data_IF_329100251913
#
_entry.id   IF_329100251913
#
_cell.length_a   1.000
_cell.length_b   1.000
_cell.length_c   1.000
_cell.angle_alpha   90.00
_cell.angle_beta   90.00
_cell.angle_gamma   90.00
#
_symmetry.space_group_name_H-M   'P 1'
#
loop_
_entity.id
_entity.type
_entity.pdbx_description
1 polymer ?
#
# COMPACT_ATOMS: atom_id res chain seq x y z
N UNK A 1 20.28 0.74 -0.04
CA UNK A 1 19.80 1.14 -1.12
C UNK A 1 20.77 1.72 -2.41
N UNK A 2 20.74 1.11 -3.39
CA UNK A 2 21.67 1.69 -4.48
C UNK A 2 20.80 2.20 -5.15
N UNK A 3 21.44 2.98 -6.07
CA UNK A 3 21.36 4.40 -6.80
C UNK A 3 22.22 4.46 -8.09
N UNK A 4 22.36 5.40 -9.14
CA UNK A 4 23.16 5.18 -9.90
C UNK A 4 24.33 6.08 -9.24
N UNK A 5 25.10 5.10 -9.94
CA UNK A 5 26.77 5.38 -9.33
C UNK A 5 27.48 4.43 -8.55
N UNK A 6 26.58 3.58 -8.26
CA UNK A 6 27.10 2.97 -7.36
C UNK A 6 27.47 1.27 -8.17
N UNK A 7 28.58 0.68 -6.86
CA UNK A 7 29.43 -0.52 -7.90
C UNK A 7 29.07 -1.95 -6.58
N UNK A 8 29.20 -3.13 -7.20
CA UNK A 8 28.76 -4.16 -6.58
C UNK A 8 28.03 -5.73 -7.44
N UNK A 9 28.40 -6.68 -6.23
CA UNK A 9 27.44 -7.61 -5.96
C UNK A 9 25.86 -7.25 -6.04
N UNK A 10 25.43 -6.56 -5.29
CA UNK A 10 24.14 -6.17 -4.97
C UNK A 10 23.49 -5.69 -6.13
N UNK A 11 24.75 -4.74 -6.86
CA UNK A 11 23.92 -4.12 -8.33
C UNK A 11 23.99 -4.96 -9.11
N UNK A 12 24.80 -5.73 -9.49
CA UNK A 12 24.89 -7.15 -10.60
C UNK A 12 23.62 -7.94 -9.97
N UNK A 13 23.18 -8.11 -8.37
CA UNK A 13 22.12 -8.81 -8.79
C UNK A 13 20.78 -8.29 -9.25
N UNK A 14 20.81 -6.94 -8.75
CA UNK A 14 19.69 -6.31 -9.51
C UNK A 14 19.64 -5.95 -10.88
N UNK A 15 20.15 -5.70 -11.47
CA UNK A 15 21.13 -6.01 -12.81
C UNK A 15 20.09 -7.19 -13.15
N UNK A 16 20.90 -8.67 -12.72
CA UNK A 16 20.28 -9.95 -13.25
C UNK A 16 18.56 -10.40 -12.95
N UNK A 17 18.55 -9.73 -11.60
CA UNK A 17 16.94 -9.77 -11.73
C UNK A 17 15.96 -8.98 -13.16
N UNK A 18 16.27 -7.79 -13.00
CA UNK A 18 15.82 -7.10 -14.05
C UNK A 18 15.56 -7.64 -15.36
N UNK A 19 17.14 -8.38 -15.67
CA UNK A 19 17.43 -8.63 -17.08
C UNK A 19 16.30 -10.30 -17.06
N UNK A 20 16.20 -10.86 -16.42
CA UNK A 20 15.03 -11.87 -16.13
C UNK A 20 13.75 -12.05 -16.36
N UNK A 21 13.28 -10.75 -15.96
CA UNK A 21 12.22 -10.18 -16.04
C UNK A 21 12.29 -9.52 -16.89
N UNK A 22 12.91 -9.49 -18.28
CA UNK A 22 12.92 -8.75 -19.69
C UNK A 22 12.96 -7.26 -19.07
N UNK A 23 13.65 -6.06 -18.38
CA UNK A 23 13.82 -4.95 -18.83
C UNK A 23 14.92 -4.44 -19.14
N UNK A 24 16.27 -5.27 -19.12
CA UNK A 24 17.67 -4.58 -19.42
C UNK A 24 18.11 -6.01 -20.18
N UNK A 25 18.83 -6.15 -20.84
CA UNK A 25 19.67 -7.31 -21.89
C UNK A 25 20.15 -7.41 -20.41
N UNK A 26 20.54 -8.83 -20.48
CA UNK A 26 22.20 -9.85 -19.24
C UNK A 26 23.05 -9.57 -19.49
N UNK A 27 24.04 -8.71 -18.55
CA UNK A 27 25.13 -8.20 -18.41
C UNK A 27 26.16 -8.32 -17.30
N UNK A 28 27.29 -8.61 -17.31
CA UNK A 28 28.12 -8.98 -15.95
C UNK A 28 28.73 -7.75 -15.51
N UNK A 29 27.79 -6.55 -15.64
CA UNK A 29 28.36 -5.24 -15.07
C UNK A 29 27.47 -5.05 -14.09
N UNK A 30 28.53 -4.77 -12.82
CA UNK A 30 28.19 -4.45 -11.49
C UNK A 30 28.36 -2.81 -10.99
N UNK A 31 28.00 -2.37 -12.33
CA UNK A 31 27.86 -0.84 -12.13
C UNK A 31 26.40 -0.50 -12.54
N UNK A 32 25.91 0.29 -11.32
CA UNK A 32 25.06 1.24 -11.66
C UNK A 32 24.98 2.09 -12.82
N UNK A 33 24.56 2.23 -14.13
CA UNK A 33 24.60 2.84 -15.19
C UNK A 33 23.53 3.56 -15.49
N UNK A 34 23.13 4.55 -16.42
CA UNK A 34 21.96 5.03 -16.49
C UNK A 34 21.27 4.07 -17.86
N UNK A 35 21.64 2.74 -18.21
CA UNK A 35 20.59 1.64 -18.45
C UNK A 35 20.02 1.61 -17.23
N UNK A 36 20.94 0.79 -16.35
CA UNK A 36 20.21 0.16 -15.08
C UNK A 36 19.17 1.23 -14.19
N UNK A 37 19.44 2.64 -14.35
CA UNK A 37 18.46 3.47 -13.85
C UNK A 37 17.37 3.41 -14.52
N UNK A 38 17.69 3.26 -15.72
CA UNK A 38 16.06 3.17 -16.89
C UNK A 38 15.35 2.29 -16.49
N UNK A 39 15.78 1.17 -16.60
CA UNK A 39 14.94 -0.22 -16.32
C UNK A 39 14.21 -0.18 -15.13
N UNK A 40 15.46 0.10 -13.48
CA UNK A 40 14.69 0.35 -12.47
C UNK A 40 13.27 1.28 -12.74
N UNK A 41 13.63 2.68 -13.41
CA UNK A 41 12.48 3.83 -13.22
C UNK A 41 11.25 2.69 -13.49
N UNK A 42 11.50 2.27 -14.93
CA UNK A 42 10.11 1.49 -15.67
C UNK A 42 9.95 0.48 -14.34
N UNK A 43 10.72 -0.37 -14.10
CA UNK A 43 10.14 -1.19 -13.20
C UNK A 43 9.09 -0.63 -11.99
N UNK A 44 9.53 0.66 -11.47
CA UNK A 44 9.21 1.15 -10.34
C UNK A 44 7.69 1.59 -10.84
N UNK A 45 7.45 2.52 -12.45
CA UNK A 45 6.58 2.99 -12.68
C UNK A 45 5.66 1.84 -12.76
N UNK A 46 5.90 0.77 -13.46
CA UNK A 46 4.99 -0.05 -14.17
C UNK A 46 4.14 -0.94 -12.64
N UNK A 47 5.06 -0.75 -11.96
CA UNK A 47 5.02 -1.88 -9.89
C UNK A 47 3.97 -0.75 -9.77
N UNK A 48 3.52 0.49 -9.70
CA UNK A 48 3.20 1.53 -8.98
C UNK A 48 3.51 1.94 -7.82
N UNK A 49 5.24 1.87 -8.07
CA UNK A 49 6.35 2.28 -6.68
C UNK A 49 6.31 3.86 -6.79
N UNK A 50 7.04 4.27 -6.35
CA UNK A 50 7.69 5.75 -6.25
C UNK A 50 9.15 5.53 -7.11
N UNK A 51 8.66 6.36 -8.34
CA UNK A 51 9.64 6.73 -9.14
C UNK A 51 10.99 7.33 -9.49
N UNK A 52 11.88 6.72 -7.84
CA UNK A 52 13.06 7.50 -7.61
C UNK A 52 14.30 6.88 -8.66
N UNK A 53 14.31 5.93 -9.50
CA UNK A 53 15.47 5.48 -9.56
C UNK A 53 16.22 4.68 -8.55
N UNK A 54 16.07 4.40 -6.90
CA UNK A 54 16.22 3.95 -5.77
C UNK A 54 16.36 2.52 -5.75
N UNK A 55 16.75 1.86 -5.76
CA UNK A 55 16.57 0.34 -4.81
C UNK A 55 16.75 0.25 -3.55
N UNK A 56 15.61 0.84 -3.21
CA UNK A 56 14.97 0.45 -1.39
C UNK A 56 14.91 -0.93 -0.92
N UNK A 57 14.22 -1.03 0.09
CA UNK A 57 13.56 -2.10 0.84
C UNK A 57 12.51 -2.44 -0.05
N UNK A 58 11.98 -1.70 -0.36
CA UNK A 58 10.65 -2.07 -1.31
C UNK A 58 10.30 -1.96 -2.79
N UNK A 59 11.76 -1.53 -3.80
CA UNK A 59 11.85 -1.81 -4.44
C UNK A 59 12.67 -3.44 -4.52
N UNK A 60 13.20 -3.75 -3.86
CA UNK A 60 13.95 -4.75 -3.73
C UNK A 60 12.65 -6.04 -3.66
N UNK A 61 12.23 -5.86 -2.33
CA UNK A 61 11.03 -7.04 -2.23
C UNK A 61 9.84 -6.96 -3.43
N UNK A 62 9.77 -6.32 -4.50
CA UNK A 62 9.28 -6.38 -5.48
C UNK A 62 9.96 -6.68 -6.95
N UNK A 63 10.80 -6.64 -7.02
CA UNK A 63 12.02 -7.26 -7.70
C UNK A 63 12.23 -8.89 -7.04
N UNK A 64 12.23 -9.17 -6.06
CA UNK A 64 12.27 -10.65 -5.33
C UNK A 64 10.36 -11.30 -5.83
N UNK A 65 9.67 -10.45 -5.38
CA UNK A 65 8.28 -10.74 -5.47
C UNK A 65 8.24 -11.50 -7.10
N UNK A 66 8.15 -10.25 -7.84
CA UNK A 66 7.87 -10.55 -9.37
C UNK A 66 8.32 -11.74 -10.27
N UNK A 67 9.26 -12.35 -9.82
CA UNK A 67 10.64 -13.17 -10.30
C UNK A 67 9.31 -14.89 -10.21
N UNK A 68 8.50 -14.90 -9.49
CA UNK A 68 7.93 -16.04 -9.45
C UNK A 68 6.62 -16.01 -9.90
N UNK A 69 6.17 -17.29 -10.85
CA UNK A 69 5.05 -17.75 -11.60
C UNK A 69 4.16 -18.46 -11.30
N UNK A 70 2.94 -18.69 -10.89
CA UNK A 70 1.97 -19.37 -10.69
C UNK A 70 2.20 -21.05 -11.07
N UNK A 71 2.64 -21.80 -10.43
CA UNK A 71 3.39 -23.02 -10.88
C UNK A 71 4.87 -23.30 -10.30
N UNK A 72 5.74 -21.89 -10.15
CA UNK A 72 6.94 -22.42 -10.13
C UNK A 72 7.47 -22.95 -8.64
N UNK A 73 6.82 -22.65 -7.53
CA UNK A 73 6.69 -23.27 -6.44
C UNK A 73 5.43 -23.91 -5.55
N UNK A 74 5.38 -24.61 -5.24
CA UNK A 74 4.08 -24.90 -4.21
C UNK A 74 4.08 -23.78 -2.98
N UNK A 75 2.90 -23.77 -2.74
CA UNK A 75 2.46 -22.38 -2.20
C UNK A 75 1.07 -22.86 -1.28
N UNK A 76 1.65 -22.54 0.39
CA UNK A 76 0.96 -23.06 1.20
C UNK A 76 1.22 -21.80 2.58
N UNK A 77 -0.08 -21.78 3.31
CA UNK A 77 0.08 -20.94 4.22
C UNK A 77 0.76 -22.08 5.54
N UNK A 78 1.85 -20.98 6.15
CA UNK A 78 3.04 -21.47 7.30
C UNK A 78 2.63 -20.47 8.02
N UNK A 79 2.24 -19.94 9.57
CA UNK A 79 2.09 -19.56 10.26
C UNK A 79 3.27 -19.08 10.81
N UNK A 80 3.68 -18.12 11.01
CA UNK A 80 5.29 -16.88 11.18
C UNK A 80 5.73 -16.87 9.74
N UNK A 81 5.51 -18.15 8.89
CA UNK A 81 6.41 -17.07 7.28
C UNK A 81 5.65 -17.23 6.20
N UNK A 82 5.01 -16.30 6.04
CA UNK A 82 4.17 -15.84 5.01
C UNK A 82 4.87 -16.13 3.35
N UNK A 83 4.31 -16.55 2.65
CA UNK A 83 5.03 -16.62 1.30
C UNK A 83 4.17 -15.41 0.71
N UNK A 84 5.31 -14.83 -0.38
CA UNK A 84 4.81 -13.61 -1.02
C UNK A 84 5.22 -13.42 -2.85
N UNK A 85 4.19 -13.04 -3.31
CA UNK A 85 5.14 -13.41 -5.00
C UNK A 85 3.52 -12.87 -6.27
N UNK A 86 4.11 -12.75 -7.17
CA UNK A 86 3.60 -12.19 -7.89
C UNK A 86 2.57 -13.58 -8.20
N UNK A 87 3.48 -14.56 -8.08
CA UNK A 87 2.39 -16.42 -7.99
C UNK A 87 1.22 -16.07 -7.02
N UNK A 88 1.52 -15.63 -6.06
CA UNK A 88 0.28 -15.77 -4.64
C UNK A 88 -0.47 -14.99 -5.19
N UNK A 89 -0.34 -13.73 -5.52
CA UNK A 89 -1.16 -13.00 -6.34
C UNK A 89 -1.81 -13.31 -7.21
N UNK A 90 -1.10 -13.63 -8.44
CA UNK A 90 -2.06 -14.68 -9.55
C UNK A 90 -3.11 -15.88 -9.05
N UNK A 91 -2.72 -16.49 -7.77
CA UNK A 91 -3.74 -17.36 -6.95
C UNK A 91 -4.89 -16.63 -6.49
N UNK A 92 -4.67 -15.63 -6.24
CA UNK A 92 -5.58 -14.58 -5.33
C UNK A 92 -6.58 -14.02 -6.32
N UNK A 93 -6.21 -13.97 -7.21
CA UNK A 93 -6.85 -12.94 -8.32
C UNK A 93 -7.66 -14.42 -8.96
N UNK A 94 -7.36 -15.75 -9.33
CA UNK A 94 -7.93 -16.81 -9.99
C UNK A 94 -9.41 -17.62 -8.84
N UNK A 95 -9.13 -17.53 -7.73
CA UNK A 95 -9.88 -17.84 -6.61
C UNK A 95 -10.72 -16.72 -6.40
N UNK A 96 -10.51 -15.47 -6.44
CA UNK A 96 -11.96 -14.54 -6.22
C UNK A 96 -12.58 -14.19 -7.54
N UNK A 97 -11.48 -14.81 -8.66
CA UNK A 97 -12.80 -15.05 -9.98
C UNK A 97 -13.74 -15.87 -10.11
N UNK A 98 -13.08 -17.11 -9.23
CA UNK A 98 -14.43 -18.26 -9.11
C UNK A 98 -14.89 -18.18 -8.35
N UNK A 99 -15.38 -17.23 -7.39
CA UNK A 99 -15.60 -16.89 -5.96
C UNK A 99 -14.99 -17.21 -4.99
N UNK A 100 -14.42 -18.04 -4.87
CA UNK A 100 -13.61 -18.44 -3.41
C UNK A 100 -12.85 -17.05 -2.79
N UNK A 101 -13.02 -16.93 -1.81
CA UNK A 101 -12.83 -15.94 -0.91
C UNK A 101 -11.71 -15.86 -0.53
N UNK A 102 -10.66 -14.97 -1.28
CA UNK A 102 -9.09 -15.31 -0.84
C UNK A 102 -9.11 -13.42 -0.07
N UNK A 103 -9.94 -12.67 -0.31
CA UNK A 103 -9.81 -11.27 0.36
C UNK A 103 -8.98 -10.45 -0.93
N UNK A 104 -8.54 -9.52 -0.59
CA UNK A 104 -8.31 -8.64 -1.46
C UNK A 104 -6.59 -9.12 -1.77
N UNK A 105 -6.51 -8.70 -3.17
CA UNK A 105 -5.24 -9.80 -3.65
C UNK A 105 -3.84 -8.74 -3.93
N UNK A 106 -3.22 -8.75 -2.24
CA UNK A 106 -1.95 -8.73 -1.57
C UNK A 106 -0.51 -9.54 -1.96
N UNK A 107 -0.66 -10.30 -2.81
CA UNK A 107 0.25 -11.11 -2.80
C UNK A 107 0.84 -11.83 -2.00
N UNK A 108 0.28 -11.86 -0.85
CA UNK A 108 1.10 -12.73 0.43
C UNK A 108 0.05 -13.86 1.01
N UNK A 109 0.70 -14.93 1.22
CA UNK A 109 -0.59 -16.27 1.04
C UNK A 109 -0.58 -16.10 2.74
N UNK A 110 -1.47 -15.25 3.03
CA UNK A 110 -1.92 -15.65 4.65
C UNK A 110 -3.54 -16.93 5.28
N UNK A 111 -4.10 -16.44 5.95
CA UNK A 111 -4.75 -17.48 6.54
C UNK A 111 -6.41 -17.76 5.67
N UNK A 112 -6.77 -16.53 4.89
CA UNK A 112 -7.51 -16.08 4.04
C UNK A 112 -7.59 -16.75 2.41
N UNK A 113 -6.42 -16.91 2.24
CA UNK A 113 -5.52 -17.27 1.29
C UNK A 113 -5.98 -19.36 1.51
N UNK A 114 -5.40 -19.27 2.41
CA UNK A 114 -5.34 -21.05 3.07
C UNK A 114 -7.15 -21.42 3.10
N UNK A 115 -7.84 -20.53 3.74
CA UNK A 115 -9.02 -20.96 3.41
C UNK A 115 -10.07 -21.26 2.14
N UNK A 116 -9.73 -20.20 1.32
CA UNK A 116 -9.82 -20.35 -0.10
C UNK A 116 -9.78 -21.39 -0.79
N UNK A 117 -8.62 -21.67 -0.87
CA UNK A 117 -7.85 -23.18 -1.53
C UNK A 117 -8.24 -23.94 -0.63
N UNK A 118 -8.75 -24.33 -0.04
CA UNK A 118 -9.16 -25.35 0.85
C UNK A 118 -10.62 -25.81 -0.13
N UNK A 119 -11.82 -24.44 0.21
CA UNK A 119 -12.75 -24.94 -0.34
C UNK A 119 -13.01 -24.83 -1.77
N UNK A 120 -11.74 -24.33 -2.80
CA UNK A 120 -11.54 -24.45 -4.19
C UNK A 120 -11.30 -26.42 -4.09
N UNK A 121 -9.90 -27.03 -3.38
CA UNK A 121 -9.51 -28.03 -3.14
C UNK A 121 -11.28 -28.81 -3.21
N UNK A 122 -11.86 -28.66 -2.15
CA UNK A 122 -13.29 -29.24 -2.00
C UNK A 122 -14.02 -29.42 -3.12
N UNK A 123 -14.36 -28.16 -3.83
CA UNK A 123 -15.15 -28.12 -5.21
C UNK A 123 -14.65 -28.77 -6.18
N UNK A 124 -13.53 -29.31 -6.14
CA UNK A 124 -12.89 -29.76 -7.51
C UNK A 124 -12.60 -31.33 -7.30
N UNK A 125 -12.70 -31.86 -6.26
CA UNK A 125 -12.78 -32.94 -5.41
C UNK A 125 -11.13 -33.42 -5.41
N UNK A 126 -9.72 -32.63 -5.53
CA UNK A 126 -8.55 -32.47 -5.16
C UNK A 126 -8.57 -32.49 -3.17
N UNK A 127 -7.21 -33.43 -3.30
CA UNK A 127 -6.95 -33.16 -1.48
C UNK A 127 -7.18 -32.23 -0.78
N UNK A 128 -7.85 -31.69 0.03
CA UNK A 128 -8.34 -30.72 0.94
C UNK A 128 -7.31 -30.13 2.04
N UNK A 129 -5.78 -29.98 1.53
CA UNK A 129 -4.63 -29.55 2.74
C UNK A 129 -4.00 -28.17 2.32
N UNK A 130 -4.88 -27.69 1.89
CA UNK A 130 -4.78 -26.16 1.75
C UNK A 130 -3.40 -26.02 0.81
N UNK A 131 -2.89 -27.04 0.28
CA UNK A 131 -1.14 -26.77 -0.44
C UNK A 131 -1.50 -26.90 -1.74
N UNK A 132 -1.46 -25.71 -2.66
CA UNK A 132 -1.26 -25.25 -4.12
C UNK A 132 0.26 -26.18 -4.59
N UNK A 133 0.01 -27.41 -4.85
CA UNK A 133 1.06 -28.38 -5.51
C UNK A 133 0.37 -28.69 -7.30
N UNK A 134 0.93 -29.25 -8.37
CA UNK A 134 1.03 -28.99 -9.62
C UNK A 134 -0.39 -30.01 -9.82
N UNK A 135 -1.22 -30.78 -8.94
CA UNK A 135 -2.54 -30.95 -9.20
C UNK A 135 -3.50 -29.98 -9.22
N UNK A 136 -3.76 -29.36 -7.60
CA UNK A 136 -4.10 -28.01 -7.59
C UNK A 136 -4.26 -26.71 -8.75
N UNK A 137 -2.81 -26.63 -9.23
CA UNK A 137 -2.78 -25.72 -10.26
C UNK A 137 -3.10 -25.91 -12.18
N UNK A 138 -2.99 -27.84 -12.22
CA UNK A 138 -3.79 -28.15 -13.37
C UNK A 138 -5.36 -28.18 -12.87
N UNK A 139 -5.93 -28.22 -12.28
CA UNK A 139 -7.35 -27.92 -11.29
C UNK A 139 -7.88 -26.21 -11.90
N UNK A 140 -6.82 -25.45 -11.49
CA UNK A 140 -7.27 -24.11 -12.39
C UNK A 140 -7.42 -24.31 -13.89
N UNK A 141 -6.19 -24.40 -14.24
CA UNK A 141 -6.12 -24.43 -16.13
C UNK A 141 -7.52 -25.03 -16.55
N UNK A 142 -8.12 -26.29 -15.69
CA UNK A 142 -9.78 -26.14 -16.74
C UNK A 142 -10.66 -26.04 -16.28
N UNK A 143 -10.35 -25.04 -15.13
CA UNK A 143 -11.94 -24.24 -14.95
C UNK A 143 -11.79 -22.64 -15.55
N UNK A 144 -10.83 -22.35 -15.89
CA UNK A 144 -10.62 -21.00 -16.55
C UNK A 144 -11.80 -20.65 -17.88
N UNK A 145 -11.84 -21.76 -18.07
CA UNK A 145 -12.76 -21.53 -18.81
C UNK A 145 -14.45 -21.08 -19.20
N UNK A 146 -14.76 -21.44 -17.49
CA UNK A 146 -16.29 -22.02 -17.50
C UNK A 146 -17.19 -19.87 -17.09
N UNK A 147 -16.17 -19.53 -15.88
CA UNK A 147 -16.38 -18.10 -15.30
C UNK A 147 -15.75 -17.26 -15.18
N UNK A 148 -16.40 -16.12 -16.06
CA UNK A 148 -15.69 -14.68 -15.80
C UNK A 148 -16.97 -13.50 -15.92
N UNK A 149 -17.30 -13.04 -14.53
CA UNK A 149 -18.37 -12.10 -14.28
C UNK A 149 -18.70 -12.04 -12.87
N UNK A 150 -18.69 -11.21 -12.42
CA UNK A 150 -18.63 -10.21 -11.60
C UNK A 150 -18.09 -9.57 -10.35
N UNK A 151 -18.20 -8.47 -9.83
CA UNK A 151 -17.40 -7.08 -9.22
C UNK A 151 -17.92 -7.94 -7.65
N UNK A 152 -17.35 -9.25 -7.10
CA UNK A 152 -17.50 -9.82 -5.89
C UNK A 152 -16.66 -9.09 -4.98
N UNK A 153 -15.41 -8.53 -5.32
CA UNK A 153 -14.64 -7.70 -4.44
C UNK A 153 -14.84 -6.03 -4.14
N UNK A 154 -15.48 -5.73 -4.96
CA UNK A 154 -16.00 -4.40 -4.71
C UNK A 154 -17.30 -4.49 -4.05
N UNK A 155 -18.28 -5.32 -4.03
CA UNK A 155 -19.45 -5.68 -3.11
C UNK A 155 -19.12 -6.01 -1.89
N UNK A 156 -18.07 -6.93 -1.70
CA UNK A 156 -17.24 -6.78 -0.39
C UNK A 156 -16.92 -5.69 0.33
N UNK A 157 -16.52 -4.35 -0.55
CA UNK A 157 -15.74 -3.67 0.01
C UNK A 157 -17.08 -2.47 0.11
N UNK A 158 -17.76 -2.53 -0.66
CA UNK A 158 -18.75 -1.82 0.47
C UNK A 158 -19.76 -2.49 1.26
N UNK A 159 -19.62 -3.34 1.89
CA UNK A 159 -19.72 -4.32 3.11
C UNK A 159 -19.00 -3.75 3.90
N UNK A 160 -17.98 -3.63 3.73
CA UNK A 160 -16.75 -3.26 4.95
C UNK A 160 -17.10 -2.06 5.21
N UNK A 161 -17.11 -1.07 3.82
CA UNK A 161 -17.60 0.56 4.28
C UNK A 161 -18.79 0.74 5.03
N UNK A 162 -19.95 -0.09 4.54
CA UNK A 162 -20.99 -0.24 5.83
C UNK A 162 -20.95 -0.90 6.85
N UNK A 163 -20.14 -1.39 7.18
CA UNK A 163 -19.94 -1.88 8.37
C UNK A 163 -19.18 -0.96 9.20
N UNK A 164 -18.59 -0.23 9.18
CA UNK A 164 -17.39 1.04 9.52
C UNK A 164 -18.68 2.53 9.87
N UNK A 165 -19.57 1.95 8.98
CA UNK A 165 -20.27 3.35 8.54
C UNK A 165 -21.83 3.53 10.31
N UNK A 166 -21.07 3.20 11.48
CA UNK A 166 -21.23 3.32 12.89
C UNK A 166 -21.32 4.44 13.33
N UNK A 167 -20.69 5.34 13.19
CA UNK A 167 -20.22 6.02 14.23
C UNK A 167 -18.55 6.09 14.52
N UNK A 168 -18.05 7.08 14.96
CA UNK A 168 -16.54 7.33 15.19
C UNK A 168 -15.69 6.82 16.48
N UNK A 169 -17.05 7.19 17.44
CA UNK A 169 -16.61 6.66 18.97
C UNK A 169 -16.08 5.37 19.20
N UNK A 170 -16.24 4.30 18.55
CA UNK A 170 -15.99 2.96 18.97
C UNK A 170 -15.20 2.49 18.15
N UNK A 171 -14.59 3.28 16.97
CA UNK A 171 -13.50 3.05 15.97
C UNK A 171 -12.31 3.32 16.85
N UNK A 172 -10.84 2.42 15.94
CA UNK A 172 -9.55 2.21 16.55
C UNK A 172 -8.87 2.30 15.02
N UNK A 173 -8.49 3.97 15.44
CA UNK A 173 -7.87 4.53 14.02
C UNK A 173 -6.35 4.39 14.62
N UNK A 174 -5.12 4.55 13.47
CA UNK A 174 -3.90 3.86 13.82
C UNK A 174 -3.39 5.30 12.23
N UNK A 175 -2.93 6.83 12.85
CA UNK A 175 -2.02 7.32 12.47
C UNK A 175 -0.36 7.36 12.50
N UNK A 176 -0.20 7.22 11.48
CA UNK A 176 1.23 6.85 10.76
C UNK A 176 2.12 8.07 10.47
N UNK A 177 2.28 9.01 10.94
CA UNK A 177 3.16 10.09 10.96
C UNK A 177 4.57 9.99 10.03
N UNK A 178 4.62 9.81 8.49
CA UNK A 178 5.64 9.64 7.97
C UNK A 178 7.43 9.90 8.64
N UNK A 179 8.11 9.05 8.17
CA UNK A 179 9.75 9.48 8.79
C UNK A 179 10.86 9.24 7.68
N UNK A 180 11.41 10.32 7.80
CA UNK A 180 12.59 10.57 6.59
C UNK A 180 13.60 10.35 7.35
N UNK A 181 14.72 9.81 7.59
CA UNK A 181 16.04 10.41 8.40
C UNK A 181 16.74 11.67 8.50
N UNK A 182 16.57 11.85 6.64
CA UNK A 182 17.35 13.29 6.30
C UNK A 182 16.44 14.15 5.93
N UNK A 183 15.23 14.53 6.73
CA UNK A 183 14.07 15.51 6.60
C UNK A 183 13.65 15.50 7.79
N UNK A 184 14.20 16.18 8.94
CA UNK A 184 13.66 16.37 9.99
C UNK A 184 12.52 17.39 10.14
N UNK A 185 12.42 18.67 9.38
CA UNK A 185 11.27 19.55 9.09
C UNK A 185 10.11 18.82 8.60
N UNK A 186 9.86 17.73 7.31
CA UNK A 186 8.79 16.93 7.68
C UNK A 186 8.30 15.66 8.56
N UNK A 187 9.88 15.00 9.06
CA UNK A 187 9.08 14.45 10.35
C UNK A 187 8.53 15.24 11.44
N UNK A 188 8.90 16.57 11.54
CA UNK A 188 8.26 17.75 12.57
C UNK A 188 6.74 17.68 12.35
N UNK A 189 6.58 18.19 11.11
CA UNK A 189 5.65 18.53 10.40
C UNK A 189 4.83 17.53 10.64
N UNK A 190 4.97 15.85 9.85
CA UNK A 190 3.73 14.88 9.95
C UNK A 190 3.71 14.36 11.42
N UNK A 191 4.34 14.86 12.35
CA UNK A 191 4.08 14.54 13.94
C UNK A 191 3.34 15.54 14.47
N UNK A 192 3.16 16.85 14.02
CA UNK A 192 2.55 17.79 14.63
C UNK A 192 1.00 17.49 13.99
N UNK A 193 0.80 17.56 12.80
CA UNK A 193 -0.35 17.34 12.40
C UNK A 193 -0.72 16.08 13.17
N UNK A 194 -0.05 14.90 12.75
CA UNK A 194 -0.60 13.58 13.75
C UNK A 194 -1.22 13.34 15.41
N UNK A 195 -0.34 14.24 16.25
CA UNK A 195 -1.22 15.20 17.14
C UNK A 195 -2.22 15.60 17.27
N UNK A 196 -2.28 16.69 16.54
CA UNK A 196 -3.63 17.37 16.67
C UNK A 196 -5.04 16.56 16.10
N UNK A 197 -4.69 15.52 14.87
CA UNK A 197 -5.60 14.81 14.51
C UNK A 197 -5.79 13.64 15.68
N UNK A 198 -5.44 12.97 16.22
CA UNK A 198 -5.07 12.27 17.44
C UNK A 198 -6.38 13.10 18.51
N UNK A 199 -5.43 14.14 19.35
CA UNK A 199 -6.22 14.65 20.24
C UNK A 199 -8.17 15.01 19.45
N UNK A 200 -8.03 15.24 18.45
CA UNK A 200 -9.49 15.95 18.12
C UNK A 200 -10.54 14.46 18.03
N UNK A 201 -9.63 13.50 17.71
CA UNK A 201 -10.59 12.45 17.02
C UNK A 201 -10.79 11.54 18.48
N UNK A 202 -9.91 11.70 19.47
CA UNK A 202 -10.13 11.25 21.13
C UNK A 202 -11.00 12.29 21.59
N UNK A 203 -11.13 13.08 21.60
CA UNK A 203 -12.19 14.25 22.14
C UNK A 203 -13.72 13.46 21.60
N UNK A 204 -13.73 12.87 20.41
CA UNK A 204 -14.81 12.30 20.12
C UNK A 204 -15.24 10.75 20.51
N UNK A 205 -14.43 10.16 21.40
CA UNK A 205 -14.25 8.56 21.92
C UNK A 205 -13.75 7.66 21.52
N UNK A 206 -13.24 8.01 19.94
CA UNK A 206 -12.24 7.63 19.37
C UNK A 206 -10.79 7.25 19.65
N UNK A 207 -10.46 5.55 19.58
CA UNK A 207 -9.05 4.95 20.24
C UNK A 207 -8.28 5.16 18.88
N UNK A 208 -6.99 6.09 19.02
CA UNK A 208 -6.12 6.67 18.18
C UNK A 208 -4.89 5.91 19.35
N UNK A 209 -4.12 5.66 17.87
CA UNK A 209 -2.67 4.69 17.56
C UNK A 209 -1.65 5.32 17.20
N UNK A 210 -0.40 5.89 17.71
CA UNK A 210 0.52 6.32 16.41
C UNK A 210 1.33 4.94 16.47
N UNK A 211 1.90 4.96 14.83
CA UNK A 211 3.11 4.26 14.70
C UNK A 211 4.32 4.43 15.32
N UNK A 212 4.92 5.56 15.82
CA UNK A 212 5.92 5.96 16.42
C UNK A 212 5.59 6.71 17.50
N UNK A 213 6.12 6.64 18.68
CA UNK A 213 5.96 7.61 19.46
C UNK A 213 8.06 8.63 19.40
N UNK A 214 7.58 9.70 19.83
CA UNK A 214 8.51 10.90 20.01
C UNK A 214 10.12 9.89 20.04
N UNK A 215 10.22 9.15 20.72
CA UNK A 215 11.33 8.19 20.80
C UNK A 215 11.95 7.13 19.95
N UNK A 216 10.75 6.53 19.32
CA UNK A 216 11.17 5.31 18.33
C UNK A 216 10.56 5.15 16.87
N UNK A 217 11.74 5.29 16.25
CA UNK A 217 11.47 5.29 14.69
C UNK A 217 11.46 3.68 14.77
N UNK A 218 9.86 3.03 14.04
CA UNK A 218 9.69 2.16 13.72
C UNK A 218 10.24 1.60 12.25
N UNK A 219 11.40 0.85 11.58
CA UNK A 219 11.66 0.91 10.03
C UNK A 219 10.92 -0.22 9.30
N UNK A 220 10.96 0.74 8.72
CA UNK A 220 9.89 -0.22 7.29
C UNK A 220 8.80 -0.22 7.30
N UNK A 221 8.10 0.14 6.09
CA UNK A 221 6.33 -0.07 5.43
C UNK A 221 5.98 -1.23 6.02
N UNK A 222 6.76 -2.52 6.20
CA UNK A 222 6.13 -3.83 6.52
C UNK A 222 5.31 -3.80 7.71
N UNK A 223 6.79 -3.47 8.99
CA UNK A 223 6.22 -3.24 10.23
C UNK A 223 5.27 -2.60 10.52
N UNK A 224 5.45 -1.30 10.21
CA UNK A 224 4.09 -0.48 10.28
C UNK A 224 2.58 -0.97 9.89
N UNK A 225 2.26 -1.50 8.54
CA UNK A 225 1.13 -2.17 8.33
C UNK A 225 1.16 -3.07 9.58
N UNK A 226 1.86 -4.07 9.68
CA UNK A 226 1.73 -5.12 10.89
C UNK A 226 1.53 -4.28 12.30
N UNK A 227 2.01 -3.23 12.53
CA UNK A 227 1.32 -2.94 13.50
C UNK A 227 -0.44 -2.70 13.34
N UNK A 228 -0.68 -1.56 12.51
CA UNK A 228 -1.58 -1.62 12.46
C UNK A 228 -2.71 -2.51 12.33
N UNK A 229 -2.08 -3.88 11.45
CA UNK A 229 -2.68 -5.08 11.78
C UNK A 229 -2.75 -6.11 12.76
N UNK A 230 -2.09 -5.91 13.85
CA UNK A 230 -2.06 -6.46 15.26
C UNK A 230 -3.10 -5.54 16.23
N UNK A 231 -2.92 -4.62 16.31
CA UNK A 231 -4.07 -2.90 16.64
C UNK A 231 -5.46 -3.68 16.08
N UNK A 232 -5.82 -4.44 14.83
CA UNK A 232 -7.14 -4.09 14.98
C UNK A 232 -7.89 -3.15 14.21
N UNK A 233 -7.25 -1.67 13.91
CA UNK A 233 -7.19 -1.14 13.28
C UNK A 233 -8.40 -0.74 12.26
N UNK A 234 -9.46 0.21 12.38
CA UNK A 234 -10.51 0.38 11.22
C UNK A 234 -10.31 0.92 10.24
N UNK A 235 -9.01 1.84 10.63
CA UNK A 235 -8.71 2.82 9.49
C UNK A 235 -7.03 3.20 9.78
N UNK A 236 -6.32 3.19 8.83
CA UNK A 236 -4.54 3.69 9.00
C UNK A 236 -4.93 4.68 8.15
N UNK A 237 -4.10 5.87 8.88
CA UNK A 237 -3.87 7.40 7.91
C UNK A 237 -2.12 7.19 7.90
N UNK A 238 -1.50 7.45 7.03
CA UNK A 238 0.11 7.72 6.99
C UNK A 238 0.07 9.01 6.26
N UNK A 239 0.99 10.08 7.02
CA UNK A 239 1.21 11.17 6.56
C UNK A 239 2.53 11.54 6.37
N UNK A 240 2.88 12.21 5.15
CA UNK A 240 4.28 12.66 4.50
C UNK A 240 4.31 13.66 4.10
N UNK A 241 5.25 14.58 4.01
CA UNK A 241 5.14 15.64 3.27
C UNK A 241 6.25 14.96 2.14
N UNK A 242 5.87 15.62 0.60
CA UNK A 242 7.04 15.14 -0.52
C UNK A 242 8.41 16.03 -0.50
N UNK A 243 8.91 15.64 -1.16
CA UNK A 243 10.39 16.67 -1.96
C UNK A 243 10.51 15.77 -3.30
N UNK A 244 11.37 16.92 -4.25
CA UNK A 244 11.44 16.56 -5.35
C UNK A 244 12.99 17.72 -5.87
N UNK A 245 13.82 17.43 -6.83
CA UNK A 245 14.82 18.40 -7.14
C UNK A 245 14.17 19.80 -7.67
N UNK A 246 13.23 19.78 -8.26
CA UNK A 246 12.50 20.70 -8.51
C UNK A 246 11.77 21.43 -7.19
N UNK A 247 11.76 23.50 -7.59
CA UNK A 247 10.65 23.82 -6.61
C UNK A 247 9.37 23.83 -7.27
N UNK A 248 8.94 23.16 -8.77
CA UNK A 248 7.33 23.56 -9.07
C UNK A 248 6.12 22.75 -8.61
N UNK A 249 6.73 21.15 -8.55
CA UNK A 249 5.53 20.48 -7.86
C UNK A 249 5.04 21.32 -6.77
N UNK A 250 3.59 21.08 -6.39
CA UNK A 250 2.84 21.62 -5.44
C UNK A 250 1.36 20.85 -5.20
N UNK A 251 0.77 21.44 -3.78
CA UNK A 251 -0.20 20.50 -3.55
C UNK A 251 -0.46 19.02 -2.61
N UNK A 252 -1.72 18.89 -2.45
CA UNK A 252 -2.09 17.74 -2.04
C UNK A 252 -2.08 16.46 -2.59
N UNK A 253 -1.73 15.34 -2.24
CA UNK A 253 -2.25 14.11 -2.75
C UNK A 253 -2.76 12.99 -1.98
N UNK A 254 -3.26 12.07 -2.27
CA UNK A 254 -4.00 11.09 -1.44
C UNK A 254 -3.32 9.88 -2.58
N UNK A 255 -3.25 8.59 -1.71
CA UNK A 255 -2.76 7.06 -2.48
C UNK A 255 -3.39 6.35 -1.74
N UNK A 256 -3.88 5.00 -1.98
CA UNK A 256 -4.31 4.03 -1.77
C UNK A 256 -3.83 2.92 -2.27
N UNK A 257 -3.83 1.46 -1.97
CA UNK A 257 -3.61 0.50 -2.67
C UNK A 257 -4.15 0.56 -4.05
N UNK A 258 -3.48 -0.02 -5.13
CA UNK A 258 -3.85 -0.51 -6.09
C UNK A 258 -2.30 -0.32 -7.16
N UNK A 259 -2.70 -1.00 -8.28
CA UNK A 259 -1.95 -1.44 -9.40
C UNK A 259 -2.15 -0.28 -10.23
N UNK A 260 -3.10 0.03 -10.93
CA UNK A 260 -3.82 0.89 -11.46
C UNK A 260 -5.23 1.23 -11.59
N UNK A 261 -5.64 2.33 -12.16
CA UNK A 261 -7.08 2.91 -11.82
C UNK A 261 -8.12 1.89 -12.16
N UNK A 262 -7.99 0.89 -13.28
CA UNK A 262 -8.84 -0.30 -13.74
C UNK A 262 -8.16 -1.74 -13.47
N UNK A 263 -7.52 -1.69 -13.01
CA UNK A 263 -6.76 -2.81 -11.96
C UNK A 263 -7.59 -3.19 -10.52
N UNK A 264 -6.53 -4.04 -9.94
CA UNK A 264 -6.91 -4.62 -8.68
C UNK A 264 -6.65 -3.34 -7.89
N UNK A 265 -7.58 -3.01 -6.85
CA UNK A 265 -7.38 -1.93 -5.78
C UNK A 265 -8.01 -2.05 -4.63
N UNK A 266 -7.90 -1.16 -3.67
CA UNK A 266 -8.90 -1.36 -2.20
C UNK A 266 -9.89 -0.40 -2.62
N UNK A 267 -10.93 -1.26 -2.57
CA UNK A 267 -12.38 -0.07 -2.75
C UNK A 267 -12.54 0.87 -1.53
N UNK A 268 -12.40 0.23 -0.68
CA UNK A 268 -12.31 1.00 1.02
C UNK A 268 -11.35 2.15 1.33
N UNK A 269 -10.47 1.46 0.47
CA UNK A 269 -8.88 2.43 0.96
C UNK A 269 -9.03 4.03 -0.50
N UNK A 270 -9.58 3.38 -1.45
CA UNK A 270 -9.95 4.34 -2.44
C UNK A 270 -10.76 5.54 -2.17
N UNK A 271 -12.15 4.69 -1.51
CA UNK A 271 -13.39 5.37 -1.46
C UNK A 271 -12.45 6.66 0.00
N UNK A 272 -12.14 6.29 0.90
CA UNK A 272 -11.36 6.83 2.21
C UNK A 272 -10.81 7.97 1.44
N UNK A 273 -9.43 7.75 0.59
CA UNK A 273 -8.68 8.49 -0.06
C UNK A 273 -9.47 9.86 -1.25
N UNK A 274 -10.55 9.67 -1.63
CA UNK A 274 -11.37 10.31 -2.65
C UNK A 274 -11.66 11.18 -1.07
N UNK A 275 -12.22 10.80 -0.08
CA UNK A 275 -12.99 11.75 0.39
C UNK A 275 -11.70 12.68 1.37
N UNK A 276 -10.55 11.94 1.65
CA UNK A 276 -9.53 12.86 2.18
C UNK A 276 -9.36 13.99 1.44
N UNK A 277 -9.05 13.81 0.44
CA UNK A 277 -8.70 14.43 -0.90
C UNK A 277 -9.50 15.76 -1.13
N UNK A 278 -10.63 15.32 -1.15
CA UNK A 278 -11.92 16.39 -1.35
C UNK A 278 -12.06 17.86 -0.37
N UNK A 279 -12.17 16.71 1.23
CA UNK A 279 -12.08 18.03 2.89
C UNK A 279 -10.74 18.65 2.66
N UNK A 280 -9.34 17.84 2.59
CA UNK A 280 -8.06 18.90 2.57
C UNK A 280 -8.39 19.91 1.72
N UNK A 281 -8.21 19.24 -0.18
CA UNK A 281 -8.69 20.43 -0.79
C UNK A 281 -9.18 21.85 -0.76
N UNK A 282 -10.60 21.48 0.39
CA UNK A 282 -11.62 22.41 0.26
C UNK A 282 -11.40 23.02 1.13
N UNK A 283 -10.73 22.85 2.24
CA UNK A 283 -10.18 23.59 3.48
C UNK A 283 -9.05 24.38 3.55
N UNK A 284 -7.92 23.65 2.99
CA UNK A 284 -6.37 24.33 2.75
C UNK A 284 -6.15 24.82 1.58
N UNK A 285 -7.13 25.01 0.45
CA UNK A 285 -7.11 25.51 -0.75
C UNK A 285 -5.74 25.28 -1.48
N UNK A 286 -4.80 23.84 -0.90
CA UNK A 286 -3.86 23.89 -1.91
C UNK A 286 -4.17 23.03 -3.10
N UNK A 287 -3.18 22.94 -4.10
CA UNK A 287 -3.29 22.33 -5.33
C UNK A 287 -4.22 20.88 -5.10
N UNK A 288 -4.66 20.46 -5.56
CA UNK A 288 -5.76 19.15 -5.70
C UNK A 288 -5.08 18.12 -7.08
N UNK A 289 -3.78 17.46 -6.55
CA UNK A 289 -3.24 16.68 -6.95
C UNK A 289 -4.03 15.10 -7.16
N UNK A 290 -5.17 15.40 -6.77
CA UNK A 290 -6.23 14.09 -6.72
C UNK A 290 -5.30 12.63 -5.70
N UNK A 291 -6.60 11.17 -6.20
CA UNK A 291 -5.99 10.32 -6.13
C UNK A 291 -4.95 9.66 -6.30
N UNK A 292 -4.24 9.07 -5.87
CA UNK A 292 -3.84 8.04 -7.09
C UNK A 292 -3.68 6.43 -6.21
N UNK A 293 -3.56 5.04 -7.02
CA UNK A 293 -3.33 4.25 -6.87
C UNK A 293 -1.51 3.76 -6.72
N UNK A 294 -1.45 3.22 -5.49
CA UNK A 294 -0.27 2.48 -5.24
C UNK A 294 0.25 1.11 -4.75
N UNK A 295 0.97 0.61 -4.75
CA UNK A 295 1.40 -0.42 -4.24
C UNK A 295 2.57 -0.71 -3.26
N UNK A 296 2.85 0.42 -2.75
CA UNK A 296 3.36 0.98 -1.43
C UNK A 296 3.02 -0.05 -0.24
N UNK A 297 4.12 -0.95 0.45
CA UNK A 297 3.90 -2.11 1.09
C UNK A 297 2.86 -1.61 2.39
N UNK A 298 3.19 -0.03 2.84
CA UNK A 298 2.31 -0.10 4.03
C UNK A 298 0.68 -0.04 3.56
N UNK A 299 0.22 0.72 2.39
CA UNK A 299 -0.78 0.18 1.90
C UNK A 299 -1.20 -1.11 1.27
N UNK A 300 -0.58 -1.86 0.76
CA UNK A 300 -0.96 -3.35 0.49
C UNK A 300 -0.71 -4.32 1.59
N UNK A 301 -0.24 -3.89 2.62
CA UNK A 301 0.29 -4.91 3.71
C UNK A 301 -1.18 -5.04 4.67
N UNK A 302 -1.41 -4.14 4.99
CA UNK A 302 -2.42 -3.44 6.27
C UNK A 302 -3.87 -3.95 5.59
N UNK A 303 -4.60 -4.37 6.59
CA UNK A 303 -5.70 -5.56 6.78
C UNK A 303 -7.40 -4.28 6.48
N UNK A 304 -7.29 -3.27 7.11
CA UNK A 304 -7.85 -2.27 6.92
C UNK A 304 -7.98 -0.81 5.88
N UNK A 305 -8.66 -0.23 5.47
CA UNK A 305 -8.97 1.28 4.55
C UNK A 305 -7.62 1.87 5.54
N UNK A 306 -6.42 1.76 4.22
CA UNK A 306 -5.26 2.67 4.38
C UNK A 306 -5.18 3.76 3.05
N UNK A 307 -4.75 4.83 3.82
CA UNK A 307 -4.54 5.93 2.73
C UNK A 307 -3.24 6.49 3.46
N UNK A 308 -2.23 6.79 2.39
CA UNK A 308 -1.12 7.75 2.79
C UNK A 308 -1.51 9.10 1.86
N UNK A 309 -1.20 10.20 2.83
CA UNK A 309 -1.74 11.57 2.35
C UNK A 309 -0.13 12.24 2.14
N UNK A 310 -0.10 12.81 1.22
CA UNK A 310 1.26 13.82 1.07
C UNK A 310 0.63 14.96 1.27
N UNK A 311 1.41 16.03 1.83
CA UNK A 311 0.55 16.95 3.09
C UNK A 311 0.99 18.26 1.82
N UNK A 312 1.81 18.09 1.08
CA UNK A 312 2.42 19.25 -0.06
C UNK A 312 4.23 19.10 0.09
N UNK A 313 4.61 19.36 -1.28
CA UNK A 313 6.22 19.75 -1.30
C UNK A 313 7.00 20.82 -0.22
N UNK A 314 7.94 20.14 0.17
CA UNK A 314 8.67 21.25 1.09
C UNK A 314 9.78 22.00 0.03
N UNK A 315 9.91 20.97 -1.27
CA UNK A 315 10.49 21.63 -2.18
C UNK A 315 10.39 23.23 -2.79
N UNK A 316 8.65 23.18 -2.62
CA UNK A 316 8.07 24.10 -3.00
C UNK A 316 8.15 25.57 -1.99
N UNK A 317 8.42 26.92 -2.44
CA UNK A 317 8.13 27.60 -1.11
C UNK A 317 6.92 27.98 -0.77
N UNK A 318 6.01 28.23 -1.68
CA UNK A 318 4.81 28.54 -1.49
C UNK A 318 4.04 27.58 0.17
N UNK A 319 4.24 26.10 -0.46
CA UNK A 319 4.06 25.26 0.16
C UNK A 319 4.32 25.04 1.11
N UNK A 320 5.76 24.77 1.43
CA UNK A 320 6.66 24.89 2.52
C UNK A 320 6.41 25.77 3.80
N UNK A 321 6.00 27.43 3.09
CA UNK A 321 5.87 28.54 3.91
C UNK A 321 4.48 28.01 4.92
N UNK A 322 3.67 27.83 3.99
CA UNK A 322 1.59 27.08 4.38
C UNK A 322 2.29 26.02 5.35
N UNK A 323 2.84 24.69 4.73
CA UNK A 323 3.22 23.38 6.19
C UNK A 323 3.99 24.16 7.28
N UNK A 324 4.50 24.74 7.90
CA UNK A 324 5.32 24.78 8.80
C UNK A 324 4.40 26.21 9.64
N UNK A 325 3.44 26.45 9.38
CA UNK A 325 2.45 27.22 10.27
C UNK A 325 1.45 26.54 11.33
N UNK A 326 1.29 26.32 12.38
CA UNK A 326 0.39 26.05 13.21
C UNK A 326 -0.77 25.60 12.86
N UNK A 327 -1.50 27.21 12.75
CA UNK A 327 -2.43 27.54 11.70
C UNK A 327 -2.95 27.05 10.71
N UNK A 328 -2.14 26.61 9.96
CA UNK A 328 -2.15 25.83 8.41
C UNK A 328 -2.04 23.91 8.99
N UNK A 329 -1.56 24.03 10.01
CA UNK A 329 -1.59 22.62 10.53
C UNK A 329 -2.43 22.01 11.05
N UNK A 330 -3.36 23.18 11.71
CA UNK A 330 -4.18 23.25 12.79
C UNK A 330 -5.77 22.82 11.32
N UNK A 331 -5.77 23.93 10.57
CA UNK A 331 -6.84 23.42 9.17
C UNK A 331 -6.45 22.11 8.94
N UNK A 332 -5.42 21.68 8.59
CA UNK A 332 -4.87 20.46 7.59
C UNK A 332 -5.85 18.80 8.91
N UNK A 333 -5.28 19.09 10.48
CA UNK A 333 -6.14 18.20 11.16
C UNK A 333 -7.25 18.31 11.01
N UNK A 334 -8.05 19.73 10.87
CA UNK A 334 -9.49 19.85 10.79
C UNK A 334 -10.09 18.80 10.05
N UNK A 335 -9.26 19.02 8.87
CA UNK A 335 -10.00 18.41 7.37
C UNK A 335 -10.01 17.33 7.43
N UNK A 336 -8.48 16.34 8.10
CA UNK A 336 -8.44 15.27 8.49
C UNK A 336 -9.73 14.70 9.19
N UNK A 337 -9.41 15.12 10.37
CA UNK A 337 -10.89 14.59 11.14
C UNK A 337 -11.99 14.54 10.74
N UNK A 338 -12.54 15.74 10.03
CA UNK A 338 -13.78 15.31 9.47
C UNK A 338 -14.16 14.49 8.62
N UNK A 339 -13.14 14.29 7.87
CA UNK A 339 -12.83 13.28 6.28
C UNK A 339 -13.04 11.97 6.59
N UNK A 340 -12.42 11.65 8.12
CA UNK A 340 -12.76 10.21 9.02
C UNK A 340 -13.77 10.33 9.89
N UNK A 341 -14.58 11.50 10.47
CA UNK A 341 -15.48 11.03 10.59
C UNK A 341 -16.92 11.04 9.89
N UNK A 342 -16.68 11.62 8.88
CA UNK A 342 -17.82 11.69 7.44
C UNK A 342 -17.92 10.29 6.88
N UNK A 343 -16.41 9.52 7.25
CA UNK A 343 -16.60 7.95 6.32
C UNK A 343 -17.19 7.33 7.54
N UNK A 344 -16.88 7.45 8.59
CA UNK A 344 -17.50 6.35 9.60
C UNK A 344 -19.12 6.61 9.88
N UNK A 345 -19.56 8.23 9.32
CA UNK A 345 -20.77 8.34 9.73
C UNK A 345 -21.67 7.39 9.49
N UNK A 346 -22.89 6.57 9.82
CA UNK A 346 -24.02 5.87 9.62
C UNK A 346 -24.94 6.51 8.21
N UNK A 347 -25.11 5.79 7.78
CA UNK A 347 -25.70 5.68 6.85
C UNK A 347 -27.67 5.96 7.02
#
# INVERSE_FOLDING_TARGET
MHRRGDTGAAVAEVRARLAHLGYIDESPSDVFDDELDHAVRTFQQERGLTVDGIVGPDTFRRLDEARWKLGDRILRFVPGHLVRGDDVADLQRRLNTMGFNSGRVDGAFGRQTDVAVREFQKSVGDTVDGTCGPETFRAFERLVRTISGGNAANLRGRLTVSALQTGIADKVIVLDPGFDANDEQSNEITRSVAMRVEGRLAALGTQVFLTRSAAKSLADDATRADFANRTNADILISLHCDRTASSRPNGIATFYFGESEEGTHSYTGRSLAEQIQVELCARTRMHNNRSHPRTWDLLRMSRMPAVRVDLGYLSNPQDADRLVQASHQDVVAAALSAAITRFCKPV
#
